data_IF_875970760279
#
_entry.id   IF_875970760279
#
_cell.length_a   1.000
_cell.length_b   1.000
_cell.length_c   1.000
_cell.angle_alpha   90.00
_cell.angle_beta   90.00
_cell.angle_gamma   90.00
#
_symmetry.space_group_name_H-M   'P 1'
#
loop_
_entity.id
_entity.type
_entity.pdbx_description
1 polymer ?
#
# COMPACT_ATOMS: atom_id res chain seq x y z
N UNK A 1 20.96 26.24 -14.97
CA UNK A 1 20.50 24.49 -15.21
C UNK A 1 19.92 23.30 -14.39
N UNK A 2 18.73 23.15 -14.67
CA UNK A 2 18.40 22.21 -13.50
C UNK A 2 19.68 20.82 -13.03
N UNK A 3 19.41 20.33 -12.04
CA UNK A 3 20.23 18.85 -11.56
C UNK A 3 19.70 17.63 -12.49
N UNK A 4 20.54 17.20 -13.17
CA UNK A 4 20.49 15.69 -13.88
C UNK A 4 19.74 14.72 -13.17
N UNK A 5 18.94 13.95 -13.66
CA UNK A 5 18.76 12.66 -12.78
C UNK A 5 19.30 12.11 -11.92
N UNK A 6 20.22 11.87 -12.58
CA UNK A 6 21.51 11.07 -11.83
C UNK A 6 21.66 11.66 -10.27
N UNK A 7 21.77 12.80 -10.49
CA UNK A 7 22.13 14.11 -9.50
C UNK A 7 21.05 14.15 -8.27
N UNK A 8 20.00 13.98 -8.62
CA UNK A 8 18.82 13.96 -7.55
C UNK A 8 18.67 12.35 -7.23
N UNK A 9 18.88 11.69 -8.01
CA UNK A 9 19.03 10.00 -7.77
C UNK A 9 20.08 9.73 -6.55
N UNK A 10 21.18 10.75 -6.85
CA UNK A 10 22.26 10.44 -5.82
C UNK A 10 21.68 11.09 -4.14
N UNK A 11 20.96 12.26 -4.77
CA UNK A 11 20.54 13.06 -3.21
C UNK A 11 19.22 12.23 -2.75
N UNK A 12 18.22 11.92 -3.26
CA UNK A 12 16.82 11.24 -2.92
C UNK A 12 17.66 9.66 -2.09
N UNK A 13 18.78 8.76 -2.75
CA UNK A 13 19.21 8.27 -2.00
C UNK A 13 20.10 8.28 -0.70
N UNK A 14 20.78 9.63 -0.80
CA UNK A 14 21.24 9.86 0.32
C UNK A 14 20.45 10.11 1.51
N UNK A 15 19.02 10.49 1.24
CA UNK A 15 17.99 10.47 2.57
C UNK A 15 17.71 9.25 2.86
N UNK A 16 17.27 8.41 1.59
CA UNK A 16 16.77 6.62 2.18
C UNK A 16 17.88 6.44 3.15
N UNK A 17 19.34 6.28 2.55
CA UNK A 17 19.97 5.42 2.67
C UNK A 17 21.87 6.11 2.90
N UNK A 18 21.52 6.93 3.75
CA UNK A 18 22.81 7.49 4.32
C UNK A 18 24.14 6.34 4.58
N UNK A 19 25.08 7.02 3.66
CA UNK A 19 26.31 6.08 3.99
C UNK A 19 26.00 4.43 2.96
N UNK A 20 24.83 4.17 2.60
CA UNK A 20 25.09 2.98 1.83
C UNK A 20 25.52 3.05 0.40
N UNK A 21 26.17 1.96 -0.05
CA UNK A 21 26.04 2.04 -1.75
C UNK A 21 25.86 0.13 -2.05
N UNK A 22 24.75 0.28 -2.85
CA UNK A 22 24.59 -0.65 -3.40
C UNK A 22 25.55 -1.93 -3.53
N UNK A 23 25.91 -3.07 -3.14
CA UNK A 23 27.00 -4.16 -3.25
C UNK A 23 26.98 -4.47 -4.88
N UNK A 24 25.70 -4.51 -5.72
CA UNK A 24 25.83 -4.62 -7.08
C UNK A 24 25.85 -3.08 -7.96
N UNK A 25 26.43 -2.24 -7.13
CA UNK A 25 27.73 -1.14 -8.45
C UNK A 25 28.98 -1.74 -8.62
N UNK A 26 29.23 -2.95 -8.19
CA UNK A 26 30.39 -3.70 -8.07
C UNK A 26 30.30 -4.75 -9.70
N UNK A 27 28.67 -5.27 -9.34
CA UNK A 27 28.99 -6.45 -10.99
C UNK A 27 27.93 -5.99 -11.49
N UNK A 28 26.91 -4.72 -11.68
CA UNK A 28 25.95 -4.14 -12.44
C UNK A 28 26.09 -2.70 -12.29
N UNK A 29 27.23 -2.28 -12.87
CA UNK A 29 27.12 -0.72 -12.27
C UNK A 29 25.64 0.06 -13.10
N UNK A 30 26.10 -0.16 -14.43
CA UNK A 30 25.30 0.85 -15.65
C UNK A 30 23.72 0.44 -15.56
N UNK A 31 23.58 -0.90 -14.96
CA UNK A 31 21.77 -1.34 -15.03
C UNK A 31 21.46 -0.78 -13.71
N UNK A 32 21.95 -0.36 -12.51
CA UNK A 32 22.26 0.01 -11.23
C UNK A 32 21.78 1.77 -11.15
N UNK A 33 22.71 2.44 -11.92
CA UNK A 33 22.60 4.27 -12.62
C UNK A 33 21.56 4.14 -13.08
N UNK A 34 21.30 2.90 -14.32
CA UNK A 34 19.80 3.69 -15.05
C UNK A 34 18.45 3.35 -14.10
N UNK A 35 18.43 2.70 -13.14
CA UNK A 35 17.68 2.30 -12.61
C UNK A 35 17.39 2.99 -11.49
N UNK A 36 18.29 3.51 -10.55
CA UNK A 36 18.45 4.56 -9.72
C UNK A 36 18.12 6.07 -10.22
N UNK A 37 19.03 6.57 -11.18
CA UNK A 37 18.41 7.57 -12.08
C UNK A 37 16.90 8.48 -12.63
N UNK A 38 16.13 6.27 -12.87
CA UNK A 38 14.76 6.68 -12.77
C UNK A 38 13.76 6.50 -11.25
N UNK A 39 14.11 5.39 -10.75
CA UNK A 39 13.45 5.54 -9.69
C UNK A 39 13.32 6.29 -8.63
N UNK A 40 14.75 6.88 -8.46
CA UNK A 40 14.95 8.04 -7.48
C UNK A 40 15.25 9.06 -7.90
N UNK A 41 15.83 9.23 -8.97
CA UNK A 41 15.77 10.71 -9.75
C UNK A 41 14.51 11.21 -10.54
N UNK A 42 13.93 10.49 -11.28
CA UNK A 42 13.16 10.94 -11.80
C UNK A 42 11.73 10.99 -11.42
N UNK A 43 11.06 9.73 -10.86
CA UNK A 43 9.86 9.05 -10.56
C UNK A 43 9.51 10.29 -9.34
N UNK A 44 10.20 10.32 -8.29
CA UNK A 44 9.72 11.14 -7.38
C UNK A 44 9.94 12.49 -6.99
N UNK A 45 10.26 13.27 -8.63
CA UNK A 45 10.46 14.55 -8.73
C UNK A 45 8.57 14.40 -9.71
N UNK A 46 8.47 13.61 -10.58
CA UNK A 46 7.19 13.93 -11.69
C UNK A 46 5.70 14.37 -10.97
N UNK A 47 5.57 14.40 -9.14
CA UNK A 47 4.88 15.28 -8.82
C UNK A 47 5.08 15.85 -7.44
N UNK A 48 4.23 16.00 -6.66
CA UNK A 48 4.34 16.55 -5.06
C UNK A 48 3.67 15.88 -4.23
N UNK A 49 4.00 14.40 -4.23
CA UNK A 49 3.53 13.26 -3.03
C UNK A 49 4.55 13.55 -2.36
N UNK A 50 4.30 13.57 -0.62
CA UNK A 50 5.35 13.82 0.04
C UNK A 50 5.48 12.27 0.49
N UNK A 51 6.97 12.33 0.95
CA UNK A 51 7.88 11.48 0.86
C UNK A 51 7.35 10.10 1.94
N UNK A 52 6.61 10.01 2.75
CA UNK A 52 5.98 9.48 4.10
C UNK A 52 4.67 8.27 3.05
N UNK A 53 4.12 9.16 2.58
CA UNK A 53 3.28 8.78 1.96
C UNK A 53 3.47 7.70 0.44
N UNK A 54 4.30 8.48 -0.08
CA UNK A 54 5.13 7.43 -1.00
C UNK A 54 5.73 6.47 -0.68
N UNK A 55 6.27 6.21 0.48
CA UNK A 55 7.04 5.01 1.24
C UNK A 55 5.95 4.45 1.77
N UNK A 56 5.02 4.72 1.98
CA UNK A 56 4.00 3.98 2.24
C UNK A 56 3.13 2.67 1.09
N UNK A 57 2.86 3.64 -0.13
CA UNK A 57 2.37 3.30 -1.42
C UNK A 57 3.56 2.00 -1.65
N UNK A 58 5.04 2.03 -1.61
CA UNK A 58 5.76 1.38 -2.29
C UNK A 58 6.36 0.22 -1.13
N UNK A 59 5.58 0.28 0.26
CA UNK A 59 5.91 -0.72 1.21
C UNK A 59 4.85 -1.41 0.61
N UNK A 60 3.85 -1.38 0.23
CA UNK A 60 2.36 -1.75 0.09
C UNK A 60 2.67 -2.57 -1.62
N UNK A 61 2.85 -1.57 -2.34
CA UNK A 61 3.41 -2.66 -3.28
C UNK A 61 4.17 -3.51 -3.57
N UNK A 62 4.99 -3.34 -2.64
CA UNK A 62 6.48 -4.64 -2.45
C UNK A 62 5.39 -5.75 -1.65
N UNK A 63 4.61 -5.54 -0.65
CA UNK A 63 4.17 -6.56 -0.19
C UNK A 63 2.92 -7.44 -1.01
N UNK A 64 2.61 -6.39 -2.11
CA UNK A 64 1.76 -7.44 -3.52
C UNK A 64 2.13 -8.21 -4.17
N UNK A 65 3.70 -7.77 -4.57
CA UNK A 65 4.27 -8.06 -5.36
C UNK A 65 5.15 -9.44 -5.02
N UNK A 66 5.44 -9.53 -3.64
CA UNK A 66 6.16 -10.85 -3.11
C UNK A 66 7.62 -10.16 -2.81
N UNK A 67 8.17 -9.11 -3.17
CA UNK A 67 9.24 -8.27 -3.20
C UNK A 67 9.53 -8.19 -1.66
N UNK A 68 10.35 -9.88 -1.00
CA UNK A 68 10.53 -9.36 0.49
C UNK A 68 11.44 -8.68 0.74
N UNK A 69 12.75 -8.91 -0.09
CA UNK A 69 14.20 -8.89 -0.08
C UNK A 69 14.27 -7.42 -0.33
N UNK A 70 13.66 -6.81 -1.18
CA UNK A 70 13.33 -5.35 -1.79
C UNK A 70 12.95 -4.05 -0.54
N UNK A 71 11.72 -4.87 -0.10
CA UNK A 71 10.72 -4.58 1.29
C UNK A 71 11.72 -4.78 2.56
N UNK A 72 12.36 -5.06 2.77
CA UNK A 72 13.88 -5.10 4.13
C UNK A 72 14.75 -3.64 3.42
N UNK A 73 14.91 -3.66 2.75
CA UNK A 73 15.77 -2.63 2.12
C UNK A 73 14.59 -1.63 2.20
N UNK A 74 13.85 -1.35 1.60
CA UNK A 74 13.03 -0.03 1.93
C UNK A 74 12.25 0.44 2.93
N UNK A 75 11.99 -0.34 3.75
CA UNK A 75 11.53 -0.28 5.26
C UNK A 75 12.66 0.69 5.86
N UNK A 76 14.13 0.66 6.17
CA UNK A 76 15.01 0.95 6.06
C UNK A 76 14.76 2.57 5.85
N UNK A 77 14.47 2.99 4.13
CA UNK A 77 14.82 3.79 3.67
C UNK A 77 13.03 4.92 4.71
N UNK A 78 12.27 4.31 4.53
CA UNK A 78 10.93 4.45 5.10
C UNK A 78 10.91 5.40 6.29
N UNK A 79 11.86 4.62 7.20
CA UNK A 79 12.02 5.23 8.48
C UNK A 79 12.57 6.60 8.73
N UNK A 80 14.01 6.41 7.75
CA UNK A 80 14.39 7.93 7.47
C UNK A 80 13.74 8.86 6.71
N UNK A 81 12.21 8.59 6.07
CA UNK A 81 11.93 9.56 5.58
C UNK A 81 10.43 9.63 6.40
N UNK A 82 9.91 9.06 7.49
CA UNK A 82 9.54 9.86 8.65
C UNK A 82 8.17 8.32 8.67
N UNK A 83 8.17 7.54 8.00
CA UNK A 83 6.86 6.13 7.97
C UNK A 83 7.66 5.55 9.77
N UNK A 84 6.47 5.40 10.71
CA UNK A 84 6.20 5.42 12.08
C UNK A 84 6.90 3.54 11.54
N UNK A 85 7.24 3.23 13.19
CA UNK A 85 6.74 1.43 13.49
C UNK A 85 5.79 0.86 13.00
N UNK A 86 4.59 2.09 13.85
CA UNK A 86 3.34 1.12 13.76
C UNK A 86 2.67 1.30 12.16
N UNK A 87 2.87 1.84 11.38
CA UNK A 87 2.52 2.18 9.84
C UNK A 87 2.87 1.03 8.98
N UNK A 88 4.59 0.64 9.22
CA UNK A 88 5.29 -0.60 8.98
C UNK A 88 4.37 -1.72 9.41
N UNK A 89 4.14 -2.14 10.60
CA UNK A 89 3.09 -2.84 10.68
C UNK A 89 1.72 -2.92 10.41
N UNK A 90 1.39 -1.98 10.03
CA UNK A 90 -0.21 -2.15 9.85
C UNK A 90 -0.57 -2.20 8.52
N UNK A 91 0.75 -1.59 7.50
CA UNK A 91 0.80 -1.82 6.12
C UNK A 91 0.93 -3.71 6.04
N UNK A 92 1.42 -3.99 6.51
CA UNK A 92 1.65 -5.68 6.97
C UNK A 92 0.46 -6.16 6.84
N UNK A 93 -0.28 -5.68 8.16
CA UNK A 93 -1.03 -6.49 8.62
C UNK A 93 -2.54 -6.17 7.57
N UNK A 94 -2.79 -5.13 6.90
CA UNK A 94 -3.46 -4.82 6.19
C UNK A 94 -3.37 -5.45 4.66
N UNK A 95 -2.03 -6.00 4.90
CA UNK A 95 -2.02 -7.52 3.45
C UNK A 95 -2.40 -8.35 3.66
N UNK A 96 -2.70 -9.01 5.15
CA UNK A 96 -2.86 -10.32 5.26
C UNK A 96 -4.79 -10.70 4.28
N UNK A 97 -5.78 -9.40 4.75
CA UNK A 97 -6.33 -9.99 4.01
C UNK A 97 -6.98 -9.71 2.47
N UNK A 98 -5.87 -9.82 1.96
CA UNK A 98 -5.82 -9.30 0.41
C UNK A 98 -4.84 -10.10 -0.08
N UNK A 99 -3.54 -10.51 0.34
CA UNK A 99 -2.56 -11.79 -0.11
C UNK A 99 -2.58 -13.15 0.72
N UNK A 100 -3.24 -13.14 1.46
CA UNK A 100 -3.41 -14.31 2.44
C UNK A 100 -1.95 -14.67 3.64
N UNK A 101 -2.30 -15.06 4.84
CA UNK A 101 -1.49 -15.04 5.38
C UNK A 101 -0.15 -16.37 5.02
N UNK A 102 -0.20 -16.72 4.55
CA UNK A 102 0.93 -17.48 3.76
C UNK A 102 1.75 -16.50 3.12
N UNK A 103 1.35 -15.34 2.30
CA UNK A 103 2.28 -14.31 1.31
C UNK A 103 2.79 -13.23 2.74
N UNK A 104 2.08 -12.62 3.57
CA UNK A 104 2.16 -12.14 4.26
C UNK A 104 3.07 -12.48 5.23
N UNK A 105 3.11 -13.41 5.42
CA UNK A 105 3.80 -13.73 7.14
C UNK A 105 5.42 -13.43 6.72
N UNK A 106 5.96 -13.58 5.82
CA UNK A 106 7.93 -13.11 5.19
C UNK A 106 7.71 -11.53 5.24
N UNK A 107 6.82 -11.07 5.17
CA UNK A 107 6.84 -9.43 5.46
C UNK A 107 6.77 -9.20 6.89
N UNK A 108 5.85 -9.84 7.95
CA UNK A 108 5.69 -9.45 9.03
C UNK A 108 7.32 -10.00 10.23
N UNK A 109 7.89 -11.35 9.47
CA UNK A 109 9.33 -11.78 10.11
C UNK A 109 10.28 -10.22 9.81
N UNK A 110 10.08 -9.60 8.20
CA UNK A 110 11.06 -8.89 7.70
C UNK A 110 10.65 -7.33 8.57
N UNK A 111 9.82 -7.10 9.03
CA UNK A 111 9.58 -6.12 9.71
C UNK A 111 9.79 -6.20 11.05
N UNK A 112 10.02 -7.36 11.81
CA UNK A 112 9.89 -7.34 13.16
C UNK A 112 11.48 -7.44 13.30
N UNK A 113 12.36 -8.39 12.53
CA UNK A 113 13.70 -7.95 12.43
C UNK A 113 14.26 -6.96 11.78
N UNK A 114 13.96 -5.74 11.34
CA UNK A 114 14.12 -4.57 11.15
C UNK A 114 13.90 -3.55 12.63
N UNK A 115 12.73 -3.58 12.83
CA UNK A 115 12.24 -3.24 14.81
C UNK A 115 13.54 -3.63 15.35
N UNK A 116 13.99 -4.56 15.36
CA UNK A 116 14.97 -4.99 16.82
C UNK A 116 16.10 -4.33 16.72
N UNK A 117 16.36 -5.05 15.39
CA UNK A 117 17.75 -3.96 14.95
C UNK A 117 17.78 -2.07 14.75
N UNK A 118 16.62 -1.62 15.35
CA UNK A 118 16.43 -0.40 15.37
C UNK A 118 16.19 -0.23 17.01
N UNK A 119 16.31 -1.19 17.94
CA UNK A 119 16.53 -1.26 19.15
C UNK A 119 14.95 -0.76 19.63
N UNK A 120 13.69 -0.83 18.39
CA UNK A 120 12.27 -0.92 18.89
C UNK A 120 11.88 -2.31 19.75
N UNK A 121 11.35 -1.80 20.82
CA UNK A 121 10.77 -2.55 21.76
C UNK A 121 9.05 -3.26 21.34
N UNK A 122 9.81 -4.72 21.57
CA UNK A 122 8.14 -5.12 20.70
C UNK A 122 7.53 -5.86 21.82
N UNK A 123 6.61 -6.14 22.28
CA UNK A 123 5.43 -5.70 20.96
C UNK A 123 5.14 -4.47 20.67
N UNK A 124 4.62 -4.02 20.20
CA UNK A 124 4.13 -2.65 19.81
C UNK A 124 3.01 -2.41 20.47
N UNK A 125 2.76 -1.13 20.76
CA UNK A 125 0.98 -1.06 21.08
C UNK A 125 0.33 -1.46 20.30
N UNK A 126 -0.96 -2.22 20.93
CA UNK A 126 -1.92 -2.62 20.37
C UNK A 126 -2.51 -1.71 19.49
N UNK A 127 -2.80 -1.57 18.28
CA UNK A 127 -4.57 -0.77 17.55
C UNK A 127 -5.57 -1.35 17.73
N UNK A 128 -5.98 -2.48 17.76
CA UNK A 128 -7.18 -2.98 17.96
C UNK A 128 -8.29 -2.10 18.76
N UNK A 129 -9.38 -2.04 17.78
CA UNK A 129 -10.19 -1.51 18.45
C UNK A 129 -11.51 -2.26 18.65
N UNK A 130 -11.68 -3.71 18.50
CA UNK A 130 -12.46 -4.45 18.38
C UNK A 130 -12.46 -5.79 19.28
N UNK A 131 -13.31 -6.45 19.78
CA UNK A 131 -13.26 -7.69 20.29
C UNK A 131 -14.06 -8.75 19.18
N UNK A 132 -14.11 -9.75 20.15
CA UNK A 132 -14.90 -10.67 19.09
C UNK A 132 -16.09 -10.89 18.87
N UNK A 133 -16.90 -10.25 19.86
CA UNK A 133 -18.02 -9.57 20.17
C UNK A 133 -18.88 -8.64 18.91
N UNK A 134 -17.92 -7.57 19.22
CA UNK A 134 -18.14 -6.12 18.07
C UNK A 134 -17.46 -6.02 17.03
N UNK A 135 -16.92 -7.59 16.60
CA UNK A 135 -15.81 -6.98 14.86
C UNK A 135 -17.08 -7.24 13.78
N UNK A 136 -18.13 -7.80 14.08
CA UNK A 136 -18.98 -8.00 13.12
C UNK A 136 -19.49 -6.52 12.79
N UNK A 137 -20.34 -6.05 13.71
CA UNK A 137 -21.29 -4.84 13.97
C UNK A 137 -20.07 -3.48 13.28
N UNK A 138 -18.82 -3.66 14.02
CA UNK A 138 -18.23 -2.72 13.72
C UNK A 138 -17.85 -3.21 12.07
N UNK A 139 -17.09 -3.82 11.63
CA UNK A 139 -16.65 -4.45 10.24
C UNK A 139 -17.47 -3.83 9.12
N UNK A 140 -18.85 -4.20 9.75
CA UNK A 140 -20.01 -4.03 8.36
C UNK A 140 -20.73 -2.64 8.60
N UNK A 141 -20.51 -1.51 9.60
CA UNK A 141 -20.38 -0.23 9.44
C UNK A 141 -19.32 0.59 8.80
N UNK A 142 -17.76 -0.71 8.55
CA UNK A 142 -16.69 -0.06 8.31
C UNK A 142 -16.75 0.09 6.69
N UNK A 143 -17.83 -1.34 6.31
CA UNK A 143 -17.78 -1.42 4.69
C UNK A 143 -19.22 -0.12 4.49
N UNK A 144 -19.87 0.21 5.13
CA UNK A 144 -20.91 1.47 4.90
C UNK A 144 -20.14 2.59 4.67
N UNK A 145 -19.39 2.68 5.65
CA UNK A 145 -18.35 3.85 6.01
C UNK A 145 -17.91 4.21 4.22
N UNK A 146 -16.46 3.47 4.20
CA UNK A 146 -15.63 3.17 3.02
C UNK A 146 -16.55 3.28 1.77
N UNK A 147 -17.69 2.22 1.50
CA UNK A 147 -17.98 1.88 -0.04
C UNK A 147 -19.29 2.41 0.27
N UNK A 148 -20.06 2.46 0.79
CA UNK A 148 -21.24 3.42 0.85
C UNK A 148 -22.66 2.26 1.29
N UNK A 149 -23.68 3.18 1.47
CA UNK A 149 -24.68 2.72 2.57
C UNK A 149 -25.65 1.38 1.77
N UNK A 150 -25.00 1.11 0.13
CA UNK A 150 -25.20 -0.41 -0.46
C UNK A 150 -24.72 -1.50 0.51
N UNK A 151 -23.76 -1.71 1.15
CA UNK A 151 -22.81 -2.23 1.88
C UNK A 151 -23.80 -2.93 3.45
N UNK A 152 -24.72 -2.21 3.84
CA UNK A 152 -24.94 -2.37 5.01
C UNK A 152 -25.90 -4.01 5.42
N UNK A 153 -26.39 -4.63 4.86
CA UNK A 153 -26.60 -5.99 4.67
C UNK A 153 -25.84 -6.92 3.72
N UNK A 154 -24.70 -6.33 3.36
CA UNK A 154 -23.99 -7.80 2.37
C UNK A 154 -23.19 -8.41 3.50
N UNK A 155 -22.96 -8.28 4.44
CA UNK A 155 -22.39 -9.74 5.53
C UNK A 155 -23.70 -10.54 5.22
N UNK A 156 -24.86 -10.08 4.74
CA UNK A 156 -26.27 -11.41 4.89
C UNK A 156 -26.43 -11.63 3.75
N UNK A 157 -25.85 -10.88 2.57
CA UNK A 157 -26.26 -11.67 1.20
C UNK A 157 -25.32 -12.57 0.13
N UNK A 158 -25.92 -13.06 -0.59
CA UNK A 158 -25.32 -14.05 -1.58
C UNK A 158 -25.72 -15.28 -1.42
N UNK A 159 -25.51 -16.33 -1.91
CA UNK A 159 -25.89 -18.19 -1.96
C UNK A 159 -26.08 -18.28 -0.33
N UNK A 160 -26.61 -19.09 0.17
CA UNK A 160 -26.41 -20.19 1.40
C UNK A 160 -24.98 -20.63 1.80
N UNK A 161 -25.00 -21.39 0.55
CA UNK A 161 -23.33 -21.76 0.82
C UNK A 161 -22.11 -21.00 0.89
N UNK A 162 -22.58 -20.36 0.34
CA UNK A 162 -21.24 -19.07 0.47
C UNK A 162 -21.39 -17.78 0.92
N UNK A 163 -22.59 -17.68 1.67
CA UNK A 163 -22.93 -16.50 2.75
C UNK A 163 -21.65 -16.16 3.86
N UNK A 164 -21.07 -17.26 4.12
CA UNK A 164 -20.08 -17.24 5.40
C UNK A 164 -18.90 -16.19 5.23
N UNK A 165 -18.76 -16.26 3.53
CA UNK A 165 -17.41 -15.97 2.94
C UNK A 165 -17.92 -13.85 3.27
N UNK A 166 -19.01 -13.40 3.28
CA UNK A 166 -19.43 -12.45 3.04
C UNK A 166 -19.44 -11.90 4.61
N UNK A 167 -19.45 -12.89 5.24
CA UNK A 167 -19.88 -12.51 6.55
C UNK A 167 -18.15 -12.68 7.36
N UNK A 168 -17.41 -13.05 7.25
CA UNK A 168 -16.36 -13.12 7.16
C UNK A 168 -15.88 -12.26 6.68
N UNK A 169 -15.88 -11.32 5.59
CA UNK A 169 -15.30 -10.51 4.66
C UNK A 169 -15.87 -8.96 5.76
N UNK A 170 -16.70 -8.66 6.56
CA UNK A 170 -17.20 -8.02 7.55
C UNK A 170 -16.43 -8.47 8.88
N UNK A 171 -16.60 -9.51 9.49
CA UNK A 171 -16.14 -9.82 10.73
C UNK A 171 -14.49 -9.63 10.38
N UNK A 172 -13.35 -9.95 9.83
CA UNK A 172 -12.08 -9.90 10.00
C UNK A 172 -11.61 -8.91 8.96
N UNK A 173 -11.96 -9.39 7.29
CA UNK A 173 -11.44 -7.43 6.89
C UNK A 173 -11.74 -6.34 7.69
N UNK A 174 -13.10 -6.40 7.40
CA UNK A 174 -13.27 -4.64 8.10
C UNK A 174 -13.21 -4.97 9.27
N UNK A 175 -13.54 -5.68 9.98
CA UNK A 175 -14.18 -5.78 11.90
C UNK A 175 -12.58 -5.94 12.24
N UNK A 176 -11.49 -6.32 11.84
CA UNK A 176 -10.04 -6.96 13.10
C UNK A 176 -9.07 -5.87 12.12
N UNK A 177 -8.91 -5.24 10.81
CA UNK A 177 -8.22 -5.00 9.66
C UNK A 177 -8.55 -3.32 10.10
N UNK A 178 -9.83 -3.40 9.28
CA UNK A 178 -9.82 -1.86 8.74
C UNK A 178 -10.07 -1.11 9.84
N UNK A 179 -10.85 -1.06 11.56
CA UNK A 179 -11.69 -0.67 12.87
C UNK A 179 -10.16 -0.38 13.02
N UNK A 180 -9.04 -0.82 12.91
CA UNK A 180 -7.24 -0.50 13.83
C UNK A 180 -7.07 0.93 13.64
N UNK A 181 -6.29 1.30 14.75
CA UNK A 181 -5.72 2.54 14.64
C UNK A 181 -4.66 2.78 13.93
N UNK A 182 -3.92 3.56 13.94
CA UNK A 182 -2.28 3.83 13.48
C UNK A 182 -1.78 4.28 11.80
N UNK A 183 -3.63 3.77 10.92
CA UNK A 183 -3.55 4.45 9.86
C UNK A 183 -5.28 4.75 9.83
N UNK A 184 -5.04 5.72 8.91
CA UNK A 184 -6.71 6.04 9.08
C UNK A 184 -7.61 5.39 7.48
N UNK A 185 -8.58 5.91 7.78
CA UNK A 185 -9.06 5.14 6.11
C UNK A 185 -8.73 5.76 4.65
N UNK A 186 -8.09 6.72 4.31
CA UNK A 186 -7.37 6.89 3.62
C UNK A 186 -6.34 6.70 3.50
N UNK A 187 -5.44 6.49 3.89
CA UNK A 187 -4.38 5.71 4.17
C UNK A 187 -4.63 3.95 4.09
N UNK A 188 -5.55 3.36 4.52
CA UNK A 188 -5.60 2.15 4.31
C UNK A 188 -6.14 1.67 2.93
N UNK A 189 -7.05 2.69 2.25
CA UNK A 189 -7.26 2.12 0.93
C UNK A 189 -6.75 2.73 0.23
N UNK A 190 -5.38 3.40 0.14
CA UNK A 190 -4.61 3.40 -0.24
C UNK A 190 -3.52 2.40 -0.60
N UNK A 191 -3.25 1.88 0.70
CA UNK A 191 -2.51 0.81 0.88
C UNK A 191 -2.97 -0.64 0.41
N UNK A 192 -4.49 -0.82 0.15
CA UNK A 192 -5.29 -1.75 -0.11
C UNK A 192 -5.26 -1.68 -1.67
N UNK A 193 -5.29 -0.72 -2.44
CA UNK A 193 -5.07 -0.20 -3.97
C UNK A 193 -3.70 -0.65 -3.88
N UNK A 194 -2.57 -0.38 -3.79
CA UNK A 194 -1.27 -0.32 -3.80
C UNK A 194 -1.07 -2.59 -4.22
N UNK A 195 -1.68 -2.59 -2.65
CA UNK A 195 -1.47 -4.49 -2.68
C UNK A 195 -1.99 -5.12 -3.93
N UNK A 196 -3.06 -4.69 -4.31
CA UNK A 196 -4.49 -5.12 -5.54
C UNK A 196 -3.60 -4.67 -6.49
N UNK A 197 -3.23 -3.79 -7.07
CA UNK A 197 -2.55 -3.66 -8.58
C UNK A 197 -1.31 -3.86 -8.26
N UNK A 198 -0.18 -4.22 -7.36
CA UNK A 198 1.28 -4.74 -7.55
C UNK A 198 0.61 -6.34 -7.59
N UNK A 199 -0.16 -6.89 -6.75
CA UNK A 199 -0.68 -8.35 -6.68
C UNK A 199 -1.34 -8.77 -7.81
N UNK A 200 -1.87 -8.44 -9.54
CA UNK A 200 -2.51 -8.33 -10.53
C UNK A 200 -3.07 -9.71 -10.89
N UNK A 201 -3.92 -9.63 -11.39
CA UNK A 201 -5.63 -10.31 -11.86
C UNK A 201 -6.53 -10.20 -10.52
N UNK A 202 -6.61 -8.52 -10.21
CA UNK A 202 -7.72 -8.39 -8.90
C UNK A 202 -8.19 -7.09 -9.44
N UNK A 203 -8.25 -6.95 -10.99
CA UNK A 203 -8.49 -5.62 -11.43
C UNK A 203 -10.11 -5.34 -10.86
N UNK A 204 -11.33 -5.84 -10.92
CA UNK A 204 -12.51 -5.57 -10.11
C UNK A 204 -12.52 -5.35 -9.13
N UNK A 205 -11.57 -5.56 -7.62
CA UNK A 205 -11.49 -5.75 -6.71
C UNK A 205 -9.93 -4.36 -6.64
N UNK A 206 -9.90 -3.68 -7.59
CA UNK A 206 -9.12 -2.40 -8.10
C UNK A 206 -10.01 -1.07 -8.13
N UNK A 207 -10.75 -1.31 -9.06
CA UNK A 207 -11.67 -0.78 -9.38
C UNK A 207 -12.71 0.02 -8.38
N UNK A 208 -13.40 -1.52 -7.68
CA UNK A 208 -14.07 -1.21 -6.28
C UNK A 208 -12.59 -0.12 -5.16
N UNK A 209 -12.25 -0.44 -4.43
CA UNK A 209 -10.92 -0.08 -4.07
C UNK A 209 -10.63 1.31 -4.46
N UNK A 210 -10.28 1.67 -6.04
CA UNK A 210 -10.18 3.05 -6.34
C UNK A 210 -11.39 3.88 -6.43
N UNK A 211 -13.00 3.01 -5.91
CA UNK A 211 -14.05 4.40 -5.74
C UNK A 211 -13.58 4.56 -4.23
N UNK A 212 -13.69 3.23 -3.72
CA UNK A 212 -13.17 3.67 -2.06
C UNK A 212 -12.35 4.72 -1.55
N UNK A 213 -11.39 4.66 -2.61
CA UNK A 213 -10.07 5.73 -2.14
C UNK A 213 -11.13 7.14 -2.56
N UNK A 214 -11.34 7.00 -3.73
CA UNK A 214 -12.51 8.67 -4.11
C UNK A 214 -13.25 8.74 -2.92
N UNK A 215 -13.94 8.11 -2.48
CA UNK A 215 -15.02 8.18 -0.78
C UNK A 215 -14.08 9.03 -0.09
N UNK A 216 -12.88 8.17 0.50
CA UNK A 216 -12.14 9.19 1.44
C UNK A 216 -11.86 10.09 1.80
N UNK A 217 -11.68 10.19 -0.03
CA UNK A 217 -10.93 11.67 0.19
C UNK A 217 -9.71 12.03 -1.06
N UNK A 218 -9.02 10.36 -1.29
CA UNK A 218 -8.25 10.18 -2.09
C UNK A 218 -8.77 10.29 -3.46
N UNK A 219 -8.56 11.29 -4.52
CA UNK A 219 -9.20 11.65 -5.39
C UNK A 219 -8.06 10.70 -6.66
N UNK A 220 -8.56 11.08 -7.70
CA UNK A 220 -8.27 10.51 -9.01
C UNK A 220 -6.56 10.97 -9.40
N UNK A 221 -6.24 12.33 -8.80
CA UNK A 221 -5.23 12.80 -9.40
C UNK A 221 -4.07 12.09 -8.43
N UNK A 222 -4.58 11.91 -7.14
CA UNK A 222 -3.82 11.60 -6.21
C UNK A 222 -3.33 9.87 -6.21
N UNK A 223 -4.52 9.43 -6.59
CA UNK A 223 -4.35 7.20 -6.90
C UNK A 223 -3.17 7.23 -8.58
N UNK A 224 -3.15 8.65 -9.40
CA UNK A 224 -2.52 8.59 -9.95
C UNK A 224 -0.68 8.74 -10.45
N UNK A 225 -0.70 9.41 -9.04
CA UNK A 225 0.45 9.91 -8.57
C UNK A 225 0.86 9.14 -7.41
N UNK A 226 0.04 7.81 -6.69
CA UNK A 226 0.53 6.71 -6.46
C UNK A 226 1.06 5.62 -6.92
N UNK A 227 0.26 5.84 -8.32
CA UNK A 227 0.35 4.57 -9.74
C UNK A 227 2.04 4.74 -9.56
N UNK A 228 2.35 6.03 -9.96
CA UNK A 228 3.44 6.95 -10.86
C UNK A 228 4.71 6.35 -10.36
N UNK A 229 4.47 6.66 -8.38
CA UNK A 229 5.52 5.93 -7.51
C UNK A 229 5.88 4.46 -7.38
N UNK A 230 4.48 3.30 -7.81
CA UNK A 230 5.15 2.46 -7.37
C UNK A 230 5.38 1.36 -9.02
N UNK A 231 5.39 2.42 -10.00
CA UNK A 231 5.58 1.87 -11.48
C UNK A 231 6.91 1.23 -10.80
N UNK A 232 8.17 1.80 -10.73
CA UNK A 232 9.30 1.29 -10.92
C UNK A 232 9.66 -0.15 -10.55
N UNK A 233 8.33 -0.51 -9.66
CA UNK A 233 8.71 -1.70 -8.46
C UNK A 233 7.57 -2.63 -8.71
N UNK A 234 6.63 -2.56 -9.49
CA UNK A 234 5.51 -3.41 -10.01
C UNK A 234 5.47 -3.55 -11.26
N UNK A 235 6.11 -2.70 -12.52
CA UNK A 235 6.52 -2.58 -13.98
C UNK A 235 5.08 -1.78 -14.95
N UNK A 236 5.21 -1.62 -16.03
CA UNK A 236 4.35 -0.98 -16.84
C UNK A 236 3.17 -1.95 -16.89
N UNK A 237 2.98 -3.10 -17.07
CA UNK A 237 2.15 -3.80 -17.46
C UNK A 237 0.92 -3.52 -16.37
N UNK A 238 1.28 -3.87 -15.21
CA UNK A 238 0.18 -3.77 -13.87
C UNK A 238 -0.25 -1.88 -13.68
N UNK A 239 0.94 -1.05 -13.75
CA UNK A 239 0.91 -0.01 -13.81
C UNK A 239 -0.28 0.71 -14.69
N UNK A 240 -0.65 0.36 -15.83
CA UNK A 240 -0.82 0.26 -17.24
C UNK A 240 -2.67 0.03 -16.75
N UNK A 241 -2.77 -0.73 -15.93
CA UNK A 241 -3.75 -1.85 -15.89
C UNK A 241 -4.80 -1.04 -14.55
N UNK A 242 -4.03 -0.18 -13.69
CA UNK A 242 -3.88 0.17 -12.66
C UNK A 242 -4.74 1.88 -13.17
N UNK A 243 -4.07 1.83 -14.05
CA UNK A 243 -4.81 3.32 -14.58
C UNK A 243 -5.78 3.36 -15.23
N UNK A 244 -6.39 1.85 -15.70
CA UNK A 244 -7.64 1.59 -16.24
C UNK A 244 -8.58 1.56 -14.98
N UNK A 245 -8.34 0.97 -14.57
CA UNK A 245 -8.86 0.56 -13.03
C UNK A 245 -9.56 2.13 -12.11
N UNK A 246 -8.29 3.23 -12.33
CA UNK A 246 -9.20 4.80 -11.54
C UNK A 246 -9.77 5.53 -12.42
N UNK A 247 -9.20 5.35 -13.64
CA UNK A 247 -10.39 5.59 -14.91
C UNK A 247 -11.64 5.24 -14.96
N UNK A 248 -12.08 3.99 -14.75
CA UNK A 248 -13.08 3.21 -14.74
C UNK A 248 -14.38 3.48 -13.15
N UNK A 249 -12.95 3.73 -11.95
CA UNK A 249 -14.07 4.27 -10.83
C UNK A 249 -14.30 5.41 -11.24
N UNK A 250 -13.47 6.31 -11.56
CA UNK A 250 -13.60 7.76 -11.67
C UNK A 250 -14.84 7.89 -13.01
N UNK A 251 -15.00 7.42 -13.61
CA UNK A 251 -16.31 7.47 -14.54
C UNK A 251 -17.24 7.01 -13.94
N UNK A 252 -17.34 5.85 -13.33
CA UNK A 252 -18.80 5.16 -12.50
C UNK A 252 -19.02 6.28 -11.08
N UNK A 253 -18.45 7.09 -10.98
CA UNK A 253 -18.35 8.36 -10.18
C UNK A 253 -18.92 9.42 -10.44
N UNK A 254 -18.84 9.66 -11.85
CA UNK A 254 -19.33 10.59 -12.85
C UNK A 254 -18.20 11.93 -12.22
N UNK A 255 -16.75 11.50 -11.91
CA UNK A 255 -16.22 11.86 -11.88
C UNK A 255 -15.09 12.29 -13.16
N UNK A 256 -15.44 11.60 -14.24
CA UNK A 256 -14.67 11.34 -15.63
C UNK A 256 -14.69 12.66 -15.96
N UNK A 257 -13.33 13.40 -15.84
CA UNK A 257 -13.33 14.54 -16.17
C UNK A 257 -12.67 15.02 -17.78
N UNK A 258 -13.29 15.95 -18.59
CA UNK A 258 -13.26 16.45 -19.70
C UNK A 258 -12.02 16.45 -19.88
#
# INVERSE_FOLDING_TARGET
MGKSNADRAKEYRSRLFPGFDSPLMETDPEFIERMDSFAFGEVPYSDDLDDRTRMMAILASLAGSQAVDLFKAMVKGAFNLGVTPIEVKEIVYQATPYVGMGRMLPFLYAANELLEHRLVELPLEGQATTTEETRLEAGAQKQVDIFGPQMADFHQSGPEETRHINRWLAENCFGDYYTRTGLDDAQREMVTFCLLIAQGGCELQAVSHAKANMRVGNDRAFLIKVVSQCLPYIGYPRSLNALRCIDEAAEAMGDGGE
#
